data_IF_707401970636
#
_entry.id   IF_707401970636
#
_cell.length_a   1.000
_cell.length_b   1.000
_cell.length_c   1.000
_cell.angle_alpha   90.00
_cell.angle_beta   90.00
_cell.angle_gamma   90.00
#
_symmetry.space_group_name_H-M   'P 1'
#
loop_
_entity.id
_entity.type
_entity.pdbx_description
1 polymer ?
#
# COMPACT_ATOMS: atom_id res chain seq x y z
N UNK A 1 -5.67 28.04 -13.47
CA UNK A 1 -7.10 27.34 -13.09
C UNK A 1 -7.96 27.95 -13.69
N UNK A 2 -8.68 28.44 -12.55
CA UNK A 2 -10.32 29.44 -12.54
C UNK A 2 -10.20 30.38 -14.04
N UNK A 3 -9.55 31.13 -14.02
CA UNK A 3 -9.37 32.36 -15.56
C UNK A 3 -9.15 31.10 -16.29
N UNK A 4 -8.77 30.14 -16.58
CA UNK A 4 -8.74 29.72 -17.81
C UNK A 4 -9.35 27.86 -17.88
N UNK A 5 -10.55 28.20 -17.12
CA UNK A 5 -11.47 27.29 -17.12
C UNK A 5 -12.67 27.56 -18.19
N UNK A 6 -12.92 26.84 -19.08
CA UNK A 6 -13.94 27.27 -19.92
C UNK A 6 -15.30 26.68 -19.88
N UNK A 7 -15.37 25.56 -18.93
CA UNK A 7 -16.42 24.57 -19.21
C UNK A 7 -16.11 23.86 -17.41
N UNK A 8 -17.15 23.48 -17.14
CA UNK A 8 -17.57 22.48 -15.56
C UNK A 8 -17.96 21.63 -16.31
N UNK A 9 -17.70 20.21 -15.75
CA UNK A 9 -18.51 19.26 -15.78
C UNK A 9 -18.55 18.33 -14.53
N UNK A 10 -19.31 17.62 -14.31
CA UNK A 10 -19.55 16.54 -12.87
C UNK A 10 -20.16 15.07 -13.03
N UNK A 11 -19.65 14.56 -12.33
CA UNK A 11 -20.08 13.09 -12.41
C UNK A 11 -21.07 12.87 -11.12
N UNK A 12 -22.02 12.56 -10.75
CA UNK A 12 -22.47 11.86 -9.40
C UNK A 12 -22.03 10.66 -8.98
N UNK A 13 -21.92 10.16 -7.67
CA UNK A 13 -21.75 8.75 -7.48
C UNK A 13 -22.71 8.88 -6.23
N UNK A 14 -22.86 7.54 -5.56
CA UNK A 14 -23.76 6.87 -4.67
C UNK A 14 -23.16 7.52 -3.25
N UNK A 15 -21.55 8.16 -2.87
CA UNK A 15 -21.42 8.32 -1.77
C UNK A 15 -19.80 8.88 -2.05
N UNK A 16 -18.98 9.30 -0.63
CA UNK A 16 -17.87 9.42 -0.43
C UNK A 16 -16.54 8.74 -1.30
N UNK A 17 -17.11 7.37 -1.13
CA UNK A 17 -16.12 6.22 -1.06
C UNK A 17 -16.08 6.33 -3.00
N UNK A 18 -17.40 6.03 -3.70
CA UNK A 18 -16.82 5.71 -5.11
C UNK A 18 -16.55 7.46 -5.56
N UNK A 19 -16.98 8.36 -4.93
CA UNK A 19 -16.06 9.51 -5.56
C UNK A 19 -14.51 9.52 -5.13
N UNK A 20 -14.01 9.21 -4.79
CA UNK A 20 -12.41 9.05 -4.30
C UNK A 20 -12.08 8.10 -5.31
N UNK A 21 -12.73 6.79 -5.64
CA UNK A 21 -12.53 6.38 -6.42
C UNK A 21 -12.17 6.72 -7.80
N UNK A 22 -13.46 7.42 -8.19
CA UNK A 22 -13.21 7.83 -9.65
C UNK A 22 -12.64 8.89 -9.90
N UNK A 23 -12.32 9.84 -8.63
CA UNK A 23 -11.49 10.66 -8.76
C UNK A 23 -9.74 10.24 -9.12
N UNK A 24 -9.43 9.08 -8.61
CA UNK A 24 -8.43 8.24 -8.36
C UNK A 24 -8.08 7.88 -9.95
N UNK A 25 -9.45 7.23 -10.49
CA UNK A 25 -8.83 6.79 -11.80
C UNK A 25 -9.06 7.76 -12.79
N UNK A 26 -9.92 8.82 -12.77
CA UNK A 26 -9.71 9.90 -13.73
C UNK A 26 -8.29 10.55 -13.72
N UNK A 27 -7.94 11.04 -12.45
CA UNK A 27 -6.79 11.87 -12.65
C UNK A 27 -5.40 10.64 -13.36
N UNK A 28 -5.44 9.27 -12.92
CA UNK A 28 -4.81 8.60 -13.67
C UNK A 28 -5.09 8.38 -15.44
N UNK A 29 -6.27 8.65 -16.02
CA UNK A 29 -6.42 8.35 -17.69
C UNK A 29 -5.92 9.74 -17.92
N UNK A 30 -6.86 10.71 -17.39
CA UNK A 30 -6.86 12.44 -18.15
C UNK A 30 -5.21 12.81 -17.92
N UNK A 31 -4.87 12.77 -16.79
CA UNK A 31 -3.57 13.42 -16.39
C UNK A 31 -3.24 14.51 -16.50
N UNK A 32 -4.36 15.82 -15.42
CA UNK A 32 -4.53 16.91 -16.03
C UNK A 32 -3.37 17.72 -15.09
N UNK A 33 -3.03 18.19 -16.15
CA UNK A 33 -1.73 19.71 -15.50
C UNK A 33 -1.84 19.79 -14.16
N UNK A 34 -2.91 20.33 -13.66
CA UNK A 34 -2.99 20.69 -11.89
C UNK A 34 -2.76 20.04 -11.23
N UNK A 35 -3.34 18.64 -11.41
CA UNK A 35 -3.26 17.01 -10.25
C UNK A 35 -1.40 16.66 -10.17
N UNK A 36 -1.02 17.13 -9.18
CA UNK A 36 -0.11 16.78 -8.56
C UNK A 36 0.37 15.32 -8.14
N UNK A 37 -1.01 14.78 -7.56
CA UNK A 37 -1.36 13.60 -6.62
C UNK A 37 -1.93 12.53 -7.72
N UNK A 38 -2.00 11.60 -6.87
CA UNK A 38 -2.48 10.04 -8.12
C UNK A 38 -2.01 10.12 -9.15
N UNK A 39 -1.46 10.48 -9.51
CA UNK A 39 -0.17 10.23 -11.06
C UNK A 39 0.33 8.71 -11.20
N UNK A 40 -0.08 8.02 -11.87
CA UNK A 40 0.66 6.35 -12.06
C UNK A 40 2.33 6.46 -11.84
N UNK A 41 2.56 5.58 -10.39
CA UNK A 41 3.57 5.45 -10.00
C UNK A 41 4.15 3.98 -10.24
N UNK A 42 5.13 4.27 -11.08
CA UNK A 42 6.00 2.46 -12.13
C UNK A 42 6.68 2.30 -10.65
N UNK A 43 7.37 3.12 -9.80
CA UNK A 43 8.62 2.84 -8.58
C UNK A 43 7.63 2.52 -7.44
N UNK A 44 6.05 2.47 -7.18
CA UNK A 44 6.07 1.52 -6.25
C UNK A 44 6.61 0.07 -5.69
N UNK A 45 6.99 0.72 -4.55
CA UNK A 45 7.73 -0.33 -3.76
C UNK A 45 7.54 -1.08 -2.20
N UNK A 46 7.62 -1.81 -1.61
CA UNK A 46 7.27 -2.00 -0.19
C UNK A 46 8.63 -2.94 0.42
N UNK A 47 9.02 -3.05 1.44
CA UNK A 47 9.64 -4.38 2.54
C UNK A 47 9.36 -5.17 2.50
N UNK A 48 9.75 -6.52 2.05
CA UNK A 48 9.71 -7.88 1.92
C UNK A 48 10.08 -8.34 3.69
N UNK A 49 10.03 -8.72 4.60
CA UNK A 49 10.61 -9.71 5.61
C UNK A 49 10.55 -11.27 5.19
N UNK A 50 11.34 -11.78 4.46
CA UNK A 50 10.63 -13.43 4.68
C UNK A 50 11.85 -13.70 5.19
N UNK A 51 12.88 -13.35 4.82
CA UNK A 51 14.67 -13.45 5.43
C UNK A 51 14.88 -12.93 6.69
N UNK A 52 16.40 -12.93 7.18
CA UNK A 52 16.76 -12.30 7.88
C UNK A 52 17.42 -10.89 7.80
N UNK A 53 16.90 -10.45 6.52
CA UNK A 53 17.73 -9.16 6.11
C UNK A 53 16.01 -8.39 4.93
N UNK A 54 15.63 -7.11 5.39
CA UNK A 54 14.86 -6.59 5.30
C UNK A 54 14.75 -6.60 3.39
N UNK A 55 14.11 -6.71 2.71
CA UNK A 55 14.36 -6.46 0.91
C UNK A 55 13.21 -5.30 0.25
N UNK A 56 13.69 -4.74 -0.41
CA UNK A 56 12.69 -4.04 -1.17
C UNK A 56 12.07 -4.17 -2.64
N UNK A 57 11.29 -4.84 -2.47
CA UNK A 57 10.51 -5.49 -3.85
C UNK A 57 9.87 -4.50 -4.59
N UNK A 58 9.41 -4.57 -5.82
CA UNK A 58 8.38 -3.39 -6.74
C UNK A 58 7.12 -4.13 -6.98
N UNK A 59 6.10 -3.28 -7.38
CA UNK A 59 4.99 -3.95 -7.27
C UNK A 59 4.32 -4.54 -8.92
N UNK A 60 6.00 -4.07 -9.93
CA UNK A 60 5.84 -4.73 -10.88
C UNK A 60 6.59 -6.09 -11.18
N UNK A 61 7.17 -6.95 -10.04
CA UNK A 61 8.01 -8.08 -9.79
C UNK A 61 7.09 -9.04 -9.16
N UNK A 62 6.08 -7.95 -8.06
CA UNK A 62 5.69 -8.73 -6.90
C UNK A 62 4.47 -8.50 -6.89
N UNK A 63 3.20 -9.72 -7.12
CA UNK A 63 1.52 -9.02 -7.01
C UNK A 63 1.88 -8.97 -5.28
N UNK A 64 0.92 -7.73 -4.77
CA UNK A 64 1.15 -7.02 -3.43
C UNK A 64 -0.21 -7.47 -3.33
N UNK A 65 -1.31 -8.23 -3.58
CA UNK A 65 -2.38 -8.24 -3.29
C UNK A 65 -1.77 -10.21 -2.93
N UNK A 66 -1.04 -10.67 -2.99
CA UNK A 66 -1.23 -11.94 -2.57
C UNK A 66 0.09 -12.73 -1.93
N UNK A 67 1.21 -11.55 -2.10
CA UNK A 67 2.55 -11.73 -1.39
C UNK A 67 2.49 -11.67 0.12
N UNK A 68 2.96 -12.28 0.92
CA UNK A 68 2.70 -12.17 2.82
C UNK A 68 4.21 -11.51 2.86
N UNK A 69 4.24 -10.61 4.32
CA UNK A 69 5.24 -10.25 4.71
C UNK A 69 5.67 -8.76 4.26
N UNK A 70 4.48 -8.46 3.00
CA UNK A 70 4.84 -6.90 2.49
C UNK A 70 4.98 -6.30 3.97
N UNK A 71 5.35 -4.60 3.55
CA UNK A 71 5.31 -4.03 4.73
C UNK A 71 5.34 -2.63 4.11
N UNK A 72 4.82 -1.35 4.45
CA UNK A 72 4.36 -0.19 3.44
C UNK A 72 4.23 -0.30 1.96
N UNK A 73 3.39 0.82 1.86
CA UNK A 73 3.65 1.38 0.66
C UNK A 73 4.41 2.96 0.19
N UNK A 74 5.77 2.74 -0.34
CA UNK A 74 6.73 3.53 -1.04
C UNK A 74 6.70 3.71 -2.07
N UNK A 75 6.45 5.16 -2.21
CA UNK A 75 6.45 5.96 -3.87
C UNK A 75 8.16 5.57 -4.55
N UNK A 76 8.94 5.38 -3.90
CA UNK A 76 10.42 5.07 -4.76
C UNK A 76 10.94 4.26 -3.00
N UNK A 77 12.04 3.89 -3.84
CA UNK A 77 13.28 2.95 -3.37
C UNK A 77 13.99 4.17 -2.08
N UNK A 78 13.69 5.37 -2.07
CA UNK A 78 14.53 6.48 -1.11
C UNK A 78 13.44 6.23 -0.02
N UNK A 79 12.05 6.51 -0.34
CA UNK A 79 11.40 6.65 0.55
C UNK A 79 10.84 5.02 1.64
N UNK A 80 11.31 4.57 0.78
CA UNK A 80 11.03 3.33 1.75
C UNK A 80 12.53 2.77 2.80
N UNK A 81 14.45 3.27 1.87
CA UNK A 81 14.97 3.51 3.02
C UNK A 81 15.16 4.78 3.91
N UNK A 82 14.50 5.71 3.86
CA UNK A 82 13.91 6.41 4.63
C UNK A 82 13.42 6.13 6.05
N UNK A 83 12.47 5.40 5.74
CA UNK A 83 11.43 4.91 6.63
C UNK A 83 12.18 4.09 7.42
N UNK A 84 12.92 2.71 7.05
CA UNK A 84 13.78 2.22 7.85
C UNK A 84 14.90 3.07 8.39
N UNK A 85 15.46 4.18 8.07
CA UNK A 85 16.42 4.53 8.98
C UNK A 85 15.85 5.54 10.17
N UNK A 86 14.83 6.40 9.53
CA UNK A 86 14.07 6.38 10.67
C UNK A 86 13.95 5.06 11.82
N UNK A 87 13.47 4.44 11.56
CA UNK A 87 12.35 3.25 12.22
C UNK A 87 14.10 2.62 13.52
N UNK A 88 15.09 2.29 12.33
CA UNK A 88 16.51 2.16 13.09
C UNK A 88 17.01 2.93 14.13
N UNK A 89 16.71 4.74 13.39
CA UNK A 89 17.13 5.48 14.52
C UNK A 89 16.45 5.49 15.87
N UNK A 90 14.71 5.30 15.63
CA UNK A 90 13.70 5.85 17.00
C UNK A 90 14.11 4.31 18.13
N UNK A 91 14.26 2.89 17.14
CA UNK A 91 14.25 1.76 17.83
C UNK A 91 15.92 1.13 18.32
N UNK A 92 16.77 1.91 18.08
CA UNK A 92 17.91 1.81 18.05
C UNK A 92 18.46 0.47 17.34
N UNK A 93 18.08 0.34 15.98
CA UNK A 93 18.38 -0.97 15.03
C UNK A 93 19.83 -0.98 14.22
N UNK A 94 20.34 -1.76 14.19
CA UNK A 94 21.49 -2.06 13.65
C UNK A 94 21.32 -1.88 12.30
N UNK A 95 22.06 -0.22 11.92
CA UNK A 95 21.78 -0.53 10.42
C UNK A 95 22.72 -1.65 9.40
N UNK A 96 23.73 -2.38 9.82
CA UNK A 96 24.30 -3.65 9.29
C UNK A 96 23.70 -4.80 9.37
N UNK A 97 22.88 -5.35 10.52
CA UNK A 97 21.92 -6.52 10.12
C UNK A 97 20.71 -5.73 9.57
N UNK A 98 20.81 -4.68 9.50
CA UNK A 98 18.95 -4.39 8.07
C UNK A 98 19.77 -3.95 7.12
N UNK A 99 21.00 -4.70 6.58
CA UNK A 99 21.48 -4.30 5.07
C UNK A 99 21.82 -2.70 4.59
N UNK A 100 21.46 -1.61 5.59
CA UNK A 100 21.59 -0.52 5.32
C UNK A 100 23.38 -0.06 4.95
N UNK A 101 24.00 -0.66 5.55
CA UNK A 101 25.43 -0.41 5.36
C UNK A 101 26.21 -1.67 5.61
N UNK A 102 27.51 -2.26 4.85
CA UNK A 102 28.57 -3.06 4.73
C UNK A 102 28.65 -3.06 6.75
N UNK A 103 28.83 -4.48 7.28
CA UNK A 103 29.09 -4.86 8.59
C UNK A 103 30.28 -5.93 8.68
N UNK A 104 31.41 -5.74 9.43
CA UNK A 104 32.25 -6.89 9.79
C UNK A 104 32.25 -7.90 10.95
N UNK A 105 31.73 -8.90 10.72
CA UNK A 105 31.40 -10.12 11.44
C UNK A 105 32.30 -9.61 12.93
N UNK A 106 31.58 -9.81 14.19
CA UNK A 106 32.19 -9.31 15.43
C UNK A 106 32.95 -8.23 16.10
N UNK A 107 32.52 -7.10 15.11
CA UNK A 107 32.94 -5.69 15.85
C UNK A 107 31.77 -4.64 15.91
N UNK A 108 31.67 -3.64 16.91
CA UNK A 108 30.69 -3.22 16.83
C UNK A 108 30.41 -1.67 15.62
N UNK A 109 29.42 -1.70 15.35
CA UNK A 109 29.14 -0.86 14.13
C UNK A 109 29.22 0.63 14.67
N UNK A 110 29.35 1.79 14.40
CA UNK A 110 29.79 3.43 14.42
C UNK A 110 28.99 3.49 15.15
N UNK A 111 27.51 3.13 15.15
CA UNK A 111 26.02 3.50 15.64
C UNK A 111 26.14 3.20 17.05
N UNK A 112 26.42 1.97 17.34
CA UNK A 112 26.59 1.25 18.32
C UNK A 112 27.80 2.15 19.42
N UNK A 113 28.83 2.45 19.00
CA UNK A 113 29.76 3.30 19.71
C UNK A 113 29.52 4.98 20.03
N UNK A 114 28.19 4.92 18.93
CA UNK A 114 27.46 6.36 19.42
C UNK A 114 25.91 6.18 20.41
N UNK A 115 26.16 4.92 20.83
CA UNK A 115 24.63 4.92 21.51
C UNK A 115 23.33 4.63 20.61
N UNK A 116 23.42 4.85 19.81
CA UNK A 116 22.53 4.39 18.68
C UNK A 116 21.94 3.56 17.85
N UNK A 117 22.86 2.22 18.53
CA UNK A 117 22.64 0.94 18.16
C UNK A 117 22.78 0.20 19.07
N UNK A 118 21.84 -0.98 19.56
CA UNK A 118 21.60 -1.60 20.71
C UNK A 118 23.45 -2.85 20.88
N UNK A 119 23.48 -2.87 19.47
CA UNK A 119 24.67 -3.73 19.83
C UNK A 119 24.74 -5.37 19.21
N UNK A 120 23.45 -5.54 18.98
CA UNK A 120 23.47 -6.79 17.95
C UNK A 120 24.84 -7.29 16.64
N UNK A 121 24.99 -6.28 16.33
CA UNK A 121 26.37 -6.26 15.85
C UNK A 121 27.48 -7.09 16.07
N UNK A 122 27.60 -6.63 17.93
CA UNK A 122 28.87 -7.28 18.54
C UNK A 122 28.06 -8.02 19.83
N UNK A 123 27.40 -8.58 20.02
CA UNK A 123 27.09 -9.72 20.79
C UNK A 123 26.38 -8.80 22.04
N UNK A 124 26.08 -7.49 22.28
CA UNK A 124 25.73 -6.32 23.34
C UNK A 124 23.98 -7.24 23.35
N UNK A 125 23.57 -7.35 21.97
CA UNK A 125 22.17 -7.66 21.90
C UNK A 125 22.39 -9.07 21.28
N UNK A 126 21.30 -10.22 21.46
CA UNK A 126 20.96 -11.00 20.92
C UNK A 126 20.17 -10.80 19.18
N UNK A 127 21.08 -11.21 18.06
CA UNK A 127 20.43 -10.90 17.15
C UNK A 127 18.56 -10.97 16.70
N UNK A 128 17.91 -11.99 17.48
CA UNK A 128 16.83 -12.66 17.82
C UNK A 128 15.81 -11.13 18.28
N UNK A 129 16.48 -10.60 19.84
CA UNK A 129 15.66 -9.62 20.29
C UNK A 129 16.05 -8.11 19.24
N UNK A 130 16.65 -8.31 18.59
CA UNK A 130 16.89 -7.12 17.41
C UNK A 130 15.98 -7.41 16.48
N UNK A 131 15.46 -8.42 16.20
CA UNK A 131 14.59 -9.02 14.65
C UNK A 131 13.24 -8.41 15.69
N UNK A 132 13.36 -9.01 16.69
CA UNK A 132 11.42 -9.03 17.33
C UNK A 132 11.08 -7.20 17.52
N UNK A 133 12.16 -6.86 17.85
CA UNK A 133 12.20 -4.98 17.84
C UNK A 133 11.41 -4.02 16.43
N UNK A 134 12.03 -4.95 15.28
CA UNK A 134 12.06 -4.71 13.82
C UNK A 134 10.74 -5.50 13.44
N UNK A 135 10.82 -6.49 14.05
CA UNK A 135 8.88 -6.89 13.31
C UNK A 135 7.98 -6.34 14.46
N UNK A 136 8.09 -5.94 15.20
CA UNK A 136 6.93 -5.42 16.02
C UNK A 136 6.54 -3.85 15.44
N UNK A 137 7.67 -2.92 15.31
CA UNK A 137 7.25 -1.91 14.56
C UNK A 137 6.83 -1.86 12.83
N UNK A 138 7.47 -2.98 12.50
CA UNK A 138 6.92 -3.59 11.12
C UNK A 138 5.45 -3.57 11.09
N UNK A 139 5.10 -4.48 11.58
CA UNK A 139 3.81 -5.21 12.14
C UNK A 139 2.78 -4.14 11.69
N UNK A 140 2.97 -2.81 11.92
CA UNK A 140 2.09 -1.53 12.10
C UNK A 140 2.02 -1.07 10.10
N UNK A 141 3.10 -1.75 10.07
CA UNK A 141 2.55 -1.40 8.41
C UNK A 141 2.15 -2.82 7.09
N UNK A 142 1.92 -3.36 7.97
CA UNK A 142 1.77 -5.16 7.30
C UNK A 142 0.79 -4.50 6.14
N UNK A 143 1.08 -5.05 5.09
CA UNK A 143 -0.53 -4.85 4.31
C UNK A 143 -1.25 -5.84 4.31
N UNK A 144 -2.52 -5.74 3.70
CA UNK A 144 -3.12 -6.71 3.67
C UNK A 144 -3.45 -7.24 2.56
N UNK A 145 -3.08 -8.58 2.73
CA UNK A 145 -3.72 -9.48 1.25
C UNK A 145 -4.70 -9.58 1.26
N UNK A 146 -5.56 -9.68 0.07
CA UNK A 146 -6.89 -9.89 -0.61
C UNK A 146 -7.06 -11.12 -0.40
N UNK A 147 -8.39 -11.22 0.65
CA UNK A 147 -8.59 -11.61 1.79
C UNK A 147 -9.96 -12.65 0.82
N UNK A 148 -10.48 -12.62 -0.47
CA UNK A 148 -11.42 -12.80 -1.14
C UNK A 148 -10.92 -13.89 -2.47
N UNK A 149 -11.55 -15.07 -2.48
CA UNK A 149 -11.31 -15.97 -3.64
C UNK A 149 -11.20 -15.32 -5.04
N UNK A 150 -11.54 -14.37 -5.45
CA UNK A 150 -12.07 -13.43 -6.22
C UNK A 150 -12.40 -11.93 -5.77
N UNK A 151 -13.34 -11.62 -7.45
CA UNK A 151 -13.82 -10.28 -7.28
C UNK A 151 -14.76 -9.90 -6.01
N UNK A 152 -14.80 -8.71 -5.76
CA UNK A 152 -16.22 -8.52 -4.72
C UNK A 152 -16.26 -7.33 -5.40
N UNK A 153 -17.64 -6.95 -5.20
CA UNK A 153 -18.75 -5.89 -5.14
C UNK A 153 -18.92 -5.26 -4.01
N UNK A 154 -18.46 -3.73 -3.64
CA UNK A 154 -19.07 -3.51 -2.64
C UNK A 154 -20.50 -2.68 -2.70
N UNK A 155 -20.82 -2.37 -1.84
CA UNK A 155 -22.39 -1.79 -2.56
C UNK A 155 -22.54 -0.20 -1.39
N UNK A 156 -22.34 0.68 -2.20
CA UNK A 156 -22.24 2.32 -1.51
C UNK A 156 -24.16 2.17 -2.08
N UNK A 157 -24.50 3.31 -1.07
CA UNK A 157 -26.15 3.62 -1.24
C UNK A 157 -26.00 4.96 -0.39
N UNK A 158 -26.39 5.72 -1.67
CA UNK A 158 -26.53 7.56 -1.14
C UNK A 158 -28.02 7.73 -0.95
N UNK A 159 -28.40 8.91 -1.06
CA UNK A 159 -30.22 9.12 -0.82
C UNK A 159 -31.15 8.90 -1.97
N UNK A 160 -30.18 8.81 -3.38
CA UNK A 160 -31.26 8.91 -4.60
C UNK A 160 -30.95 7.77 -5.42
N UNK A 161 -29.46 7.41 -4.98
CA UNK A 161 -28.92 6.00 -6.08
C UNK A 161 -28.01 4.96 -5.18
N UNK A 162 -27.55 4.20 -5.61
CA UNK A 162 -27.00 2.75 -5.34
C UNK A 162 -26.35 2.70 -6.10
N UNK A 163 -24.63 2.17 -5.90
CA UNK A 163 -23.72 2.11 -6.75
C UNK A 163 -23.30 0.76 -6.00
N UNK A 164 -23.01 -0.22 -7.11
CA UNK A 164 -22.12 -1.87 -6.64
C UNK A 164 -20.60 -1.00 -7.19
N UNK A 165 -19.36 -1.02 -6.62
CA UNK A 165 -17.95 -1.18 -6.87
C UNK A 165 -17.36 -2.60 -7.29
N UNK A 166 -17.23 -2.62 -8.36
CA UNK A 166 -16.33 -4.12 -8.22
C UNK A 166 -14.89 -3.77 -8.00
N UNK A 167 -14.00 -4.81 -7.23
CA UNK A 167 -13.01 -4.37 -6.72
C UNK A 167 -12.38 -5.43 -6.87
N UNK A 168 -11.06 -5.68 -7.68
CA UNK A 168 -10.59 -7.51 -7.48
C UNK A 168 -8.72 -6.84 -7.32
N UNK A 169 -7.92 -7.74 -6.27
CA UNK A 169 -6.95 -7.31 -5.81
C UNK A 169 -6.68 -6.01 -5.21
N UNK A 170 -7.58 -5.30 -5.02
CA UNK A 170 -6.94 -3.95 -4.59
C UNK A 170 -7.16 -3.02 -5.48
N UNK A 171 -7.87 -3.48 -6.75
CA UNK A 171 -7.72 -2.27 -7.32
C UNK A 171 -9.54 -2.54 -7.78
N UNK A 172 -9.99 -1.15 -8.21
CA UNK A 172 -10.99 -0.72 -8.63
C UNK A 172 -11.49 -1.00 -9.78
N UNK A 173 -12.20 -1.78 -10.50
CA UNK A 173 -12.32 -2.07 -11.68
C UNK A 173 -13.33 -1.07 -12.42
N UNK A 174 -14.53 -0.78 -11.34
CA UNK A 174 -15.72 0.47 -11.76
C UNK A 174 -16.48 0.05 -10.77
N UNK A 175 -17.77 1.14 -11.29
CA UNK A 175 -19.25 1.04 -10.45
C UNK A 175 -20.24 0.58 -11.33
N UNK A 176 -20.91 -0.21 -10.63
CA UNK A 176 -22.43 -0.62 -11.97
C UNK A 176 -23.44 -0.08 -10.77
N UNK A 177 -24.28 -0.17 -11.65
CA UNK A 177 -26.24 -0.09 -10.77
C UNK A 177 -26.58 -1.15 -10.15
N UNK A 178 -26.49 -1.98 -11.07
CA UNK A 178 -26.68 -3.76 -10.99
C UNK A 178 -25.66 -4.90 -10.86
N UNK A 179 -26.11 -5.28 -10.12
CA UNK A 179 -24.61 -6.59 -10.00
C UNK A 179 -24.74 -7.72 -11.39
N UNK A 180 -25.74 -7.59 -11.53
CA UNK A 180 -25.37 -8.15 -13.18
C UNK A 180 -24.54 -7.74 -14.37
N UNK A 181 -24.43 -6.76 -14.09
CA UNK A 181 -23.24 -5.54 -14.98
C UNK A 181 -21.77 -5.85 -14.20
N UNK A 182 -21.88 -6.52 -13.45
CA UNK A 182 -20.25 -6.72 -12.75
C UNK A 182 -19.47 -7.23 -13.82
N UNK A 183 -20.29 -8.40 -14.28
CA UNK A 183 -19.36 -9.80 -14.96
C UNK A 183 -18.57 -9.07 -16.29
N UNK A 184 -18.92 -7.74 -16.42
CA UNK A 184 -18.03 -7.27 -17.75
C UNK A 184 -16.81 -6.69 -16.94
N UNK A 185 -17.20 -6.08 -15.89
CA UNK A 185 -15.66 -5.57 -15.40
C UNK A 185 -14.35 -6.64 -14.94
N UNK A 186 -15.24 -7.25 -14.37
CA UNK A 186 -13.96 -8.57 -13.84
C UNK A 186 -12.96 -10.16 -15.27
N UNK A 187 -13.48 -9.02 -16.24
CA UNK A 187 -12.91 -9.66 -17.57
C UNK A 187 -11.33 -9.52 -17.52
N UNK A 188 -10.59 -8.20 -17.36
CA UNK A 188 -9.41 -7.73 -17.53
C UNK A 188 -8.33 -8.14 -16.10
N UNK A 189 -7.46 -9.02 -16.57
CA UNK A 189 -6.27 -9.07 -15.20
C UNK A 189 -6.20 -7.83 -13.86
N UNK A 190 -6.93 -8.02 -13.03
CA UNK A 190 -6.20 -6.80 -11.94
C UNK A 190 -4.90 -7.02 -11.28
N UNK A 191 -4.36 -5.87 -11.67
CA UNK A 191 -3.06 -5.49 -10.98
C UNK A 191 -3.40 -4.93 -9.61
N UNK A 192 -2.02 -3.90 -8.99
CA UNK A 192 -2.29 -3.75 -7.48
C UNK A 192 -2.32 -2.34 -7.70
N UNK A 193 -2.98 -1.45 -6.99
CA UNK A 193 -3.26 -0.19 -6.84
C UNK A 193 -2.97 0.61 -5.74
N UNK A 194 -1.97 1.27 -5.46
CA UNK A 194 -1.81 1.78 -4.18
C UNK A 194 -2.74 2.78 -3.72
N UNK A 195 -3.22 3.62 -4.31
CA UNK A 195 -4.10 4.84 -4.16
C UNK A 195 -5.44 4.46 -4.05
N UNK A 196 -6.10 3.03 -4.71
CA UNK A 196 -7.21 2.37 -4.69
C UNK A 196 -6.92 1.12 -3.56
N UNK A 197 -5.94 0.57 -2.69
CA UNK A 197 -5.26 0.10 -1.81
C UNK A 197 -5.80 1.08 -0.12
N UNK A 198 -5.42 2.23 -0.54
CA UNK A 198 -5.76 3.04 0.55
C UNK A 198 -6.83 3.43 0.97
N UNK A 199 -7.86 4.04 0.04
CA UNK A 199 -9.18 3.89 -0.10
C UNK A 199 -10.06 2.40 0.40
N UNK A 200 -9.79 2.14 -0.12
CA UNK A 200 -10.47 0.44 -0.23
C UNK A 200 -9.94 -0.35 1.33
N UNK A 201 -9.33 -0.49 1.51
CA UNK A 201 -8.28 -0.99 2.71
C UNK A 201 -9.54 -1.36 4.22
N UNK A 202 -9.61 -0.36 4.68
CA UNK A 202 -10.63 0.35 5.41
C UNK A 202 -11.56 -0.08 5.33
N UNK A 203 -12.86 0.60 4.10
CA UNK A 203 -14.20 0.11 3.83
C UNK A 203 -14.69 -1.31 3.71
N UNK A 204 -13.82 -1.95 3.27
CA UNK A 204 -13.47 -3.56 2.93
C UNK A 204 -13.55 -4.28 3.78
N UNK A 205 -12.49 -4.09 5.14
CA UNK A 205 -12.23 -4.61 6.02
C UNK A 205 -13.43 -4.20 7.17
N UNK A 206 -13.88 -3.04 7.22
CA UNK A 206 -14.54 -2.29 8.94
C UNK A 206 -15.93 -3.39 8.69
N UNK A 207 -16.68 -3.49 7.75
CA UNK A 207 -17.80 -4.60 7.42
C UNK A 207 -19.11 -3.16 7.31
N UNK A 208 -18.13 -1.88 7.33
CA UNK A 208 -19.08 -0.73 7.31
C UNK A 208 -20.49 -0.32 6.05
N UNK A 209 -19.93 -1.49 5.35
CA UNK A 209 -20.37 -1.80 3.53
C UNK A 209 -20.61 -3.07 3.37
N UNK A 210 -21.74 -3.43 2.84
CA UNK A 210 -22.62 -4.67 2.59
C UNK A 210 -21.47 -5.46 0.94
N UNK A 211 -21.12 -6.43 1.41
CA UNK A 211 -20.21 -7.06 0.01
C UNK A 211 -20.52 -8.74 -0.57
N UNK A 212 -20.57 -8.20 -1.89
CA UNK A 212 -21.40 -9.09 -2.73
C UNK A 212 -19.76 -9.93 -3.30
N UNK A 213 -19.79 -11.19 -2.76
CA UNK A 213 -18.91 -11.84 -3.81
C UNK A 213 -19.23 -12.16 -5.45
N UNK A 214 -18.35 -12.06 -6.36
CA UNK A 214 -18.60 -11.75 -7.78
C UNK A 214 -18.49 -13.45 -8.37
N UNK A 215 -17.99 -14.31 -7.21
CA UNK A 215 -17.19 -16.03 -7.76
C UNK A 215 -18.04 -17.14 -7.25
#
# INVERSE_FOLDING_TARGET
MLRQSRRITWQRTAGELGALLLEARLIKEQQPLFNKRLRRNKQLCAWLLADDRPQIVYAREVDFSHQQHLYGLFANRRAALQMLQSLADEQRLCYGLLGLEPLSRGRACFRSALGRCAGACCGKESVEAHRERLLAQMSRLQLVCWPWAGPVALEERGSDMTQYHVIHNWLWLGAVESLDQAAELTRLPAGFDQDGYKILCKPLLSGDYPLHPLG
#
